data_IF_475952859407
#
_entry.id   IF_475952859407
#
_cell.length_a   1.000
_cell.length_b   1.000
_cell.length_c   1.000
_cell.angle_alpha   90.00
_cell.angle_beta   90.00
_cell.angle_gamma   90.00
#
_symmetry.space_group_name_H-M   'P 1'
#
loop_
_entity.id
_entity.type
_entity.pdbx_description
1 polymer ?
#
# COMPACT_ATOMS: atom_id res chain seq x y z
N UNK A 1 1.93 0.04 -48.48
CA UNK A 1 1.47 0.36 -47.00
C UNK A 1 0.92 1.65 -46.76
N UNK A 2 -0.75 1.77 -46.37
CA UNK A 2 -1.08 3.04 -45.84
C UNK A 2 -0.65 2.72 -44.18
N UNK A 3 -0.82 4.21 -43.51
CA UNK A 3 -1.01 4.34 -42.85
C UNK A 3 -2.38 4.23 -41.63
N UNK A 4 -2.30 3.27 -40.72
CA UNK A 4 -3.15 2.51 -40.33
C UNK A 4 -3.72 2.62 -38.28
N UNK A 5 -4.60 3.19 -37.88
CA UNK A 5 -4.90 3.56 -36.39
C UNK A 5 -4.83 2.31 -36.26
N UNK A 6 -4.41 1.96 -35.10
CA UNK A 6 -4.02 0.49 -34.30
C UNK A 6 -4.50 0.73 -33.20
N UNK A 7 -4.00 1.41 -32.25
CA UNK A 7 -3.80 1.74 -30.87
C UNK A 7 -5.10 3.23 -30.59
N UNK A 8 -6.23 2.93 -30.24
CA UNK A 8 -7.42 4.09 -29.55
C UNK A 8 -6.43 4.89 -28.70
N UNK A 9 -6.40 5.94 -28.77
CA UNK A 9 -6.15 7.33 -28.08
C UNK A 9 -6.25 6.22 -26.30
N UNK A 10 -7.80 6.03 -26.23
CA UNK A 10 -8.05 5.91 -24.46
C UNK A 10 -6.92 5.00 -24.59
N UNK A 11 -6.51 3.63 -25.07
CA UNK A 11 -5.48 2.86 -24.69
C UNK A 11 -3.99 3.16 -24.69
N UNK A 12 -3.68 4.27 -25.08
CA UNK A 12 -2.58 4.81 -25.08
C UNK A 12 -2.40 5.67 -23.79
N UNK A 13 -3.09 6.54 -23.77
CA UNK A 13 -3.35 7.45 -22.59
C UNK A 13 -3.62 6.05 -21.22
N UNK A 14 -4.12 5.51 -21.01
CA UNK A 14 -4.33 4.10 -20.18
C UNK A 14 -3.24 3.91 -19.72
N UNK A 15 -2.07 3.50 -20.82
CA UNK A 15 -0.12 3.37 -20.72
C UNK A 15 0.05 4.17 -20.02
N UNK A 16 0.09 5.59 -20.82
CA UNK A 16 0.87 6.50 -19.67
C UNK A 16 0.58 6.42 -18.28
N UNK A 17 -0.90 6.31 -17.93
CA UNK A 17 -1.57 6.98 -16.74
C UNK A 17 -1.29 5.25 -15.82
N UNK A 18 -0.98 4.37 -16.35
CA UNK A 18 -0.73 2.99 -15.99
C UNK A 18 1.06 3.45 -15.23
N UNK A 19 2.16 4.05 -16.14
CA UNK A 19 3.46 3.82 -16.11
C UNK A 19 3.87 5.03 -14.96
N UNK A 20 3.09 5.97 -14.64
CA UNK A 20 2.69 6.97 -13.77
C UNK A 20 2.88 6.70 -12.75
N UNK A 21 1.23 6.06 -12.46
CA UNK A 21 0.73 5.09 -11.33
C UNK A 21 1.41 4.03 -10.45
N UNK A 22 2.30 3.49 -11.55
CA UNK A 22 3.40 2.28 -11.18
C UNK A 22 4.43 2.85 -10.31
N UNK A 23 5.47 4.23 -11.12
CA UNK A 23 6.59 4.53 -10.49
C UNK A 23 5.99 5.67 -9.41
N UNK A 24 4.55 6.24 -9.42
CA UNK A 24 4.44 6.87 -8.35
C UNK A 24 3.90 5.86 -7.06
N UNK A 25 3.59 4.96 -6.82
CA UNK A 25 3.45 3.74 -5.69
C UNK A 25 4.74 3.60 -5.59
N UNK A 26 5.68 3.33 -6.45
CA UNK A 26 6.76 2.57 -5.85
C UNK A 26 7.81 3.36 -5.67
N UNK A 27 7.90 4.72 -5.91
CA UNK A 27 8.93 5.57 -4.94
C UNK A 27 8.19 6.70 -4.14
N UNK A 28 7.05 6.11 -3.96
CA UNK A 28 6.19 6.78 -2.71
C UNK A 28 5.88 6.28 -1.50
N UNK A 29 5.53 6.55 -0.29
CA UNK A 29 4.91 5.70 1.34
C UNK A 29 3.58 6.36 1.55
N UNK A 30 2.97 5.48 2.09
CA UNK A 30 1.75 5.71 2.81
C UNK A 30 0.41 6.54 1.93
N UNK A 31 -0.14 7.51 2.06
CA UNK A 31 -1.12 7.65 1.32
C UNK A 31 -1.05 7.95 -0.10
N UNK A 32 0.03 8.81 -0.38
CA UNK A 32 0.59 8.74 -2.08
C UNK A 32 0.92 7.42 -2.47
N UNK A 33 1.51 6.21 -1.98
CA UNK A 33 1.47 4.91 -2.34
C UNK A 33 0.05 4.26 -3.03
N UNK A 34 -0.14 4.50 -1.80
CA UNK A 34 -1.88 3.69 -1.55
C UNK A 34 -3.12 4.60 -3.34
N UNK A 35 -2.93 5.54 -2.80
CA UNK A 35 -3.72 6.53 -4.02
C UNK A 35 -2.77 5.42 -5.64
N UNK A 36 -1.61 5.69 -5.48
CA UNK A 36 -1.28 5.15 -6.71
C UNK A 36 -0.67 3.96 -7.12
N UNK A 37 -0.78 2.97 -6.38
CA UNK A 37 -1.47 1.68 -6.42
C UNK A 37 -2.49 1.32 -6.65
N UNK A 38 -3.47 1.89 -6.27
CA UNK A 38 -5.05 1.35 -6.32
C UNK A 38 -5.45 1.99 -7.96
N UNK A 39 -4.73 2.82 -7.89
CA UNK A 39 -5.46 3.67 -9.67
C UNK A 39 -4.70 2.56 -10.57
N UNK A 40 -3.19 2.45 -10.44
CA UNK A 40 -2.76 1.44 -10.79
C UNK A 40 -3.47 0.36 -11.32
N UNK A 41 -3.95 -0.53 -9.85
CA UNK A 41 -5.31 -1.55 -9.70
C UNK A 41 -6.30 -1.37 -10.73
N UNK A 42 -6.84 -0.22 -10.91
CA UNK A 42 -8.37 0.00 -11.66
C UNK A 42 -7.43 0.13 -12.90
N UNK A 43 -6.70 0.22 -13.28
CA UNK A 43 -6.01 0.62 -14.95
C UNK A 43 -5.42 -1.02 -15.23
N UNK A 44 -5.26 -1.61 -14.58
CA UNK A 44 -4.43 -3.34 -14.42
C UNK A 44 -5.99 -3.95 -15.07
N UNK A 45 -7.39 -3.70 -13.84
CA UNK A 45 -8.45 -3.86 -14.43
C UNK A 45 -9.60 -3.63 -15.51
N UNK A 46 -9.13 -2.45 -16.08
CA UNK A 46 -9.41 -2.14 -16.90
C UNK A 46 -8.91 -2.53 -18.33
N UNK A 47 -7.29 -2.86 -18.14
CA UNK A 47 -6.79 -3.30 -19.20
C UNK A 47 -7.17 -4.73 -19.60
N UNK A 48 -7.59 -5.62 -18.60
CA UNK A 48 -8.07 -6.84 -18.75
C UNK A 48 -9.37 -6.78 -19.20
N UNK A 49 -10.46 -5.91 -18.66
CA UNK A 49 -11.62 -5.69 -19.51
C UNK A 49 -11.30 -5.33 -21.24
N UNK A 50 -10.48 -5.41 -21.38
CA UNK A 50 -9.93 -3.80 -22.84
C UNK A 50 -9.40 -5.45 -23.45
N UNK A 51 -8.85 -6.32 -22.78
CA UNK A 51 -8.11 -7.47 -23.78
C UNK A 51 -8.95 -8.81 -24.18
N UNK A 52 -10.63 -8.56 -23.40
CA UNK A 52 -11.09 -8.95 -23.98
C UNK A 52 -12.81 -8.58 -25.35
N UNK A 53 -12.99 -7.06 -25.26
CA UNK A 53 -13.80 -6.69 -25.73
C UNK A 53 -13.13 -5.18 -26.21
N UNK A 54 -11.63 -5.28 -26.74
CA UNK A 54 -11.31 -4.66 -27.33
C UNK A 54 -11.03 -3.95 -28.84
N UNK A 55 -9.98 -3.55 -29.52
CA UNK A 55 -10.19 -3.39 -30.56
C UNK A 55 -9.00 -4.84 -31.49
N UNK A 56 -8.85 -4.89 -32.72
CA UNK A 56 -8.33 -5.99 -33.13
C UNK A 56 -6.52 -5.69 -32.65
N UNK A 57 -5.97 -6.12 -32.42
CA UNK A 57 -4.39 -6.29 -32.00
C UNK A 57 -4.21 -6.13 -30.56
N UNK A 58 -5.44 -5.50 -29.92
CA UNK A 58 -5.41 -5.08 -28.21
C UNK A 58 -5.99 -6.20 -27.55
N UNK A 59 -6.49 -7.18 -27.81
CA UNK A 59 -7.54 -8.08 -27.28
C UNK A 59 -6.37 -9.10 -27.17
N UNK A 60 -6.30 -10.04 -26.24
CA UNK A 60 -5.76 -11.36 -26.05
C UNK A 60 -5.69 -12.60 -26.96
N UNK A 61 -6.73 -12.43 -27.52
CA UNK A 61 -6.85 -13.61 -28.86
C UNK A 61 -5.85 -13.51 -29.67
N UNK A 62 -6.06 -12.54 -30.07
CA UNK A 62 -4.65 -11.28 -31.17
C UNK A 62 -3.46 -11.07 -31.03
N UNK A 63 -2.66 -11.83 -29.77
CA UNK A 63 -1.90 -11.84 -29.60
C UNK A 63 -0.69 -12.85 -29.44
N UNK A 64 0.05 -12.67 -30.57
CA UNK A 64 0.98 -14.05 -31.20
C UNK A 64 1.66 -14.36 -29.88
N UNK A 65 1.89 -15.85 -29.76
CA UNK A 65 2.48 -16.46 -28.76
C UNK A 65 3.05 -17.39 -29.83
N UNK A 66 3.09 -18.01 -30.52
CA UNK A 66 3.29 -18.86 -31.69
C UNK A 66 4.57 -18.44 -31.87
N UNK A 67 5.81 -19.20 -32.41
CA UNK A 67 7.44 -18.35 -32.97
C UNK A 67 7.80 -17.69 -31.85
N UNK A 68 7.67 -18.48 -30.32
CA UNK A 68 8.62 -16.88 -29.61
C UNK A 68 10.04 -17.47 -29.75
N UNK A 69 10.33 -19.05 -29.53
CA UNK A 69 12.06 -19.42 -29.87
C UNK A 69 12.46 -18.67 -31.07
N UNK A 70 11.54 -18.58 -32.12
CA UNK A 70 12.37 -18.61 -33.66
C UNK A 70 12.25 -17.07 -33.75
N UNK A 71 11.34 -16.32 -33.32
CA UNK A 71 11.13 -14.52 -33.01
C UNK A 71 12.93 -14.32 -32.42
N UNK A 72 13.04 -14.91 -30.99
CA UNK A 72 13.68 -14.41 -29.96
C UNK A 72 15.36 -14.74 -30.95
N UNK A 73 15.26 -15.80 -31.43
CA UNK A 73 17.10 -16.01 -32.27
C UNK A 73 16.64 -15.36 -33.78
N UNK A 74 15.55 -14.68 -34.18
CA UNK A 74 15.82 -13.32 -34.89
C UNK A 74 16.51 -12.38 -34.88
N UNK A 75 16.41 -12.37 -33.23
CA UNK A 75 16.43 -10.91 -32.85
C UNK A 75 18.11 -10.84 -32.48
N UNK A 76 18.37 -12.03 -31.93
CA UNK A 76 19.90 -12.17 -31.92
C UNK A 76 20.67 -12.23 -33.49
N UNK A 77 20.59 -12.54 -34.12
CA UNK A 77 20.91 -12.69 -35.87
C UNK A 77 20.22 -11.31 -36.28
N UNK A 78 19.93 -10.32 -35.39
CA UNK A 78 19.53 -8.80 -35.86
C UNK A 78 18.83 -9.05 -37.77
N UNK A 79 17.78 -10.02 -37.62
CA UNK A 79 16.85 -9.66 -38.60
C UNK A 79 15.74 -9.61 -38.30
N UNK A 80 15.41 -8.91 -39.36
CA UNK A 80 14.03 -7.75 -39.21
C UNK A 80 12.58 -8.68 -39.62
N UNK A 81 11.79 -8.36 -38.68
CA UNK A 81 10.37 -8.87 -38.83
C UNK A 81 9.49 -8.07 -38.52
N UNK A 82 8.55 -7.64 -39.20
CA UNK A 82 7.04 -6.95 -38.70
C UNK A 82 6.59 -7.22 -38.92
N UNK A 83 6.05 -6.78 -36.92
CA UNK A 83 4.04 -6.72 -36.78
C UNK A 83 3.50 -5.86 -36.37
N UNK A 84 2.29 -6.26 -37.29
CA UNK A 84 1.37 -5.15 -37.20
C UNK A 84 0.87 -4.43 -35.08
N UNK A 85 0.55 -6.18 -35.17
CA UNK A 85 0.36 -6.10 -33.67
C UNK A 85 1.47 -6.08 -32.58
N UNK A 86 1.22 -6.74 -31.68
CA UNK A 86 2.24 -7.59 -30.56
C UNK A 86 3.05 -8.38 -31.35
N UNK A 87 4.61 -8.64 -31.28
CA UNK A 87 5.39 -9.57 -31.63
C UNK A 87 5.27 -10.64 -30.25
N UNK A 88 5.99 -11.89 -30.56
CA UNK A 88 5.66 -13.08 -29.63
C UNK A 88 5.83 -12.59 -28.65
N UNK A 89 7.14 -12.20 -28.27
CA UNK A 89 8.02 -11.89 -27.00
C UNK A 89 7.31 -10.21 -26.49
N UNK A 90 6.56 -9.35 -26.68
CA UNK A 90 5.78 -8.46 -26.20
C UNK A 90 4.38 -8.88 -25.61
N UNK A 91 3.90 -9.57 -26.77
CA UNK A 91 2.86 -10.75 -26.30
C UNK A 91 3.14 -11.18 -24.39
N UNK A 92 3.78 -12.00 -24.69
CA UNK A 92 4.32 -13.01 -23.57
C UNK A 92 4.22 -11.79 -22.33
N UNK A 93 5.07 -10.46 -22.39
CA UNK A 93 5.51 -9.82 -21.53
C UNK A 93 4.27 -9.26 -21.20
N UNK A 94 3.34 -8.64 -22.03
CA UNK A 94 2.11 -7.98 -21.62
C UNK A 94 1.57 -9.05 -20.53
N UNK A 95 0.93 -10.64 -20.95
CA UNK A 95 0.69 -11.60 -20.18
C UNK A 95 1.02 -11.46 -18.65
N UNK A 96 2.28 -11.56 -18.91
CA UNK A 96 3.20 -11.78 -17.21
C UNK A 96 2.97 -10.69 -16.43
N UNK A 97 3.12 -9.17 -17.03
CA UNK A 97 3.34 -7.85 -16.33
C UNK A 97 1.73 -7.52 -15.60
N UNK A 98 0.75 -8.27 -16.36
CA UNK A 98 -1.07 -7.90 -15.81
C UNK A 98 -0.50 -9.19 -15.16
N UNK A 99 -0.56 -10.28 -15.10
CA UNK A 99 -0.86 -11.40 -13.99
C UNK A 99 0.45 -10.76 -12.71
N UNK A 100 1.31 -10.57 -12.37
CA UNK A 100 1.52 -10.18 -11.67
C UNK A 100 1.27 -8.51 -11.25
N UNK A 101 1.15 -7.67 -12.12
CA UNK A 101 0.60 -6.99 -11.80
C UNK A 101 -1.34 -7.15 -10.67
N UNK A 102 -1.70 -8.20 -11.51
CA UNK A 102 -2.92 -8.24 -10.60
C UNK A 102 -2.76 -8.83 -8.89
N UNK A 103 -1.67 -10.05 -8.77
CA UNK A 103 -1.20 -10.46 -7.60
C UNK A 103 -0.81 -8.88 -6.77
N UNK A 104 0.34 -8.80 -7.35
CA UNK A 104 0.85 -7.16 -6.64
C UNK A 104 -0.36 -6.36 -5.77
N UNK A 105 -1.50 -6.29 -6.97
CA UNK A 105 -2.49 -5.22 -6.35
C UNK A 105 -3.13 -5.67 -5.01
N UNK A 106 -3.56 -6.96 -4.96
CA UNK A 106 -4.22 -7.94 -4.05
C UNK A 106 -3.30 -8.05 -2.69
N UNK A 107 -1.67 -8.31 -2.95
CA UNK A 107 -1.25 -8.34 -2.31
C UNK A 107 -1.17 -6.96 -1.35
N UNK A 108 -1.03 -5.72 -2.09
CA UNK A 108 -1.22 -4.36 -1.57
C UNK A 108 -2.89 -4.07 -0.50
N UNK A 109 -3.44 -4.33 -0.82
CA UNK A 109 -4.30 -4.44 -0.06
C UNK A 109 -4.82 -5.13 0.98
N UNK A 110 -4.16 -6.59 0.98
CA UNK A 110 -3.71 -7.55 2.28
C UNK A 110 -3.18 -6.53 2.89
N UNK A 111 -1.78 -6.40 2.60
CA UNK A 111 -1.12 -5.49 3.35
C UNK A 111 -1.04 -4.27 4.03
N UNK A 112 -1.89 -3.32 3.66
CA UNK A 112 -2.91 -2.25 3.92
C UNK A 112 -3.61 -2.96 5.24
N UNK A 113 -4.32 -3.86 5.46
CA UNK A 113 -5.04 -4.42 6.30
C UNK A 113 -4.08 -5.19 7.49
N UNK A 114 -3.22 -5.59 7.37
CA UNK A 114 -2.35 -6.99 7.77
C UNK A 114 -1.35 -5.17 8.89
N UNK A 115 -0.80 -4.76 7.96
CA UNK A 115 0.10 -4.10 8.27
C UNK A 115 -0.53 -2.69 9.26
N UNK A 116 -1.52 -1.86 8.66
CA UNK A 116 -1.83 -0.88 8.77
C UNK A 116 -3.18 -0.91 9.58
N UNK A 117 -4.31 -2.02 9.57
CA UNK A 117 -5.73 -1.99 9.61
C UNK A 117 -6.81 -1.25 8.98
N UNK A 118 -6.10 -1.06 7.84
CA UNK A 118 -6.90 0.09 6.62
C UNK A 118 -7.80 -1.07 6.03
N UNK A 119 -9.04 -0.40 5.57
CA UNK A 119 -9.59 -1.10 4.58
C UNK A 119 -10.87 -2.13 4.98
N UNK A 120 -10.79 -2.87 3.88
CA UNK A 120 -11.52 -4.13 4.01
C UNK A 120 -10.96 -5.22 4.99
N UNK A 121 -9.86 -5.45 4.62
CA UNK A 121 -9.29 -6.18 5.28
C UNK A 121 -8.34 -6.56 7.13
N UNK A 122 -8.80 -5.04 6.91
CA UNK A 122 -8.05 -4.67 8.73
C UNK A 122 -8.28 -5.69 9.64
N UNK A 123 -9.44 -6.52 10.16
CA UNK A 123 -9.32 -7.48 10.43
C UNK A 123 -7.81 -8.64 10.91
N UNK A 124 -7.31 -8.60 9.58
CA UNK A 124 -5.88 -9.44 9.80
C UNK A 124 -4.82 -8.90 10.30
N UNK A 125 -5.46 -7.88 11.24
CA UNK A 125 -4.37 -7.20 11.86
C UNK A 125 -4.21 -7.26 13.64
N UNK A 126 -5.11 -8.18 13.70
CA UNK A 126 -5.68 -8.86 14.78
C UNK A 126 -5.07 -10.53 14.61
N UNK A 127 -4.61 -10.76 13.94
CA UNK A 127 -4.09 -12.35 13.54
C UNK A 127 -2.02 -11.87 12.56
N UNK A 128 -1.71 -10.89 13.25
CA UNK A 128 -0.86 -10.60 12.17
C UNK A 128 0.55 -11.60 12.18
N UNK A 129 0.71 -11.90 13.01
CA UNK A 129 1.84 -13.22 12.87
C UNK A 129 1.75 -14.05 11.66
N UNK A 130 0.30 -14.48 11.25
CA UNK A 130 -0.56 -15.48 10.15
C UNK A 130 -0.20 -14.42 8.98
N UNK A 131 0.02 -13.39 9.01
CA UNK A 131 -0.22 -12.30 7.80
C UNK A 131 1.01 -11.46 7.49
N UNK A 132 2.53 -11.59 8.33
CA UNK A 132 3.22 -10.96 8.22
C UNK A 132 4.13 -10.81 6.83
N UNK A 133 4.17 -12.36 6.06
CA UNK A 133 4.47 -12.40 5.27
C UNK A 133 4.05 -11.72 3.87
N UNK A 134 2.66 -11.71 3.90
CA UNK A 134 2.16 -11.04 3.00
C UNK A 134 2.70 -9.32 2.25
N UNK A 135 3.30 -8.46 3.46
CA UNK A 135 4.26 -7.57 2.77
C UNK A 135 5.46 -7.83 2.19
N UNK A 136 6.10 -8.86 2.62
CA UNK A 136 7.39 -9.16 2.11
C UNK A 136 7.48 -9.86 0.75
N UNK A 137 5.87 -10.27 0.43
CA UNK A 137 5.63 -11.12 -0.77
C UNK A 137 4.80 -9.90 -1.87
N UNK A 138 4.50 -8.68 -1.39
CA UNK A 138 4.27 -7.41 -2.13
C UNK A 138 5.67 -7.17 -2.74
N UNK A 139 6.57 -7.14 -1.57
CA UNK A 139 7.87 -5.90 -1.85
C UNK A 139 8.54 -7.04 -2.90
N UNK A 140 9.03 -8.14 -2.98
CA UNK A 140 9.11 -9.40 -3.84
C UNK A 140 8.77 -8.83 -5.08
N UNK A 141 7.58 -8.82 -5.25
CA UNK A 141 6.77 -8.96 -6.74
C UNK A 141 7.08 -6.84 -7.57
N UNK A 142 6.81 -6.53 -6.24
CA UNK A 142 6.88 -5.15 -7.14
C UNK A 142 8.37 -5.12 -7.44
N UNK A 143 9.42 -5.77 -6.90
CA UNK A 143 11.11 -5.62 -7.57
C UNK A 143 11.02 -6.61 -8.87
N UNK A 144 10.34 -7.82 -8.81
CA UNK A 144 10.16 -8.77 -9.78
C UNK A 144 9.26 -7.99 -11.51
N UNK A 145 8.00 -7.23 -11.10
CA UNK A 145 7.44 -6.07 -11.74
C UNK A 145 8.42 -5.27 -12.36
N UNK A 146 9.34 -4.23 -11.39
CA UNK A 146 10.29 -3.07 -12.39
C UNK A 146 11.36 -4.19 -13.00
N UNK A 147 11.60 -5.32 -12.42
CA UNK A 147 12.92 -6.05 -13.22
C UNK A 147 12.36 -6.01 -14.89
N UNK A 148 10.78 -6.99 -14.61
CA UNK A 148 10.10 -7.21 -16.43
C UNK A 148 9.90 -5.72 -16.75
N UNK A 149 9.10 -4.65 -16.30
CA UNK A 149 8.82 -3.29 -16.78
C UNK A 149 10.64 -2.66 -17.49
N UNK A 150 11.82 -2.89 -17.03
CA UNK A 150 12.82 -2.22 -17.89
C UNK A 150 13.45 -3.71 -18.75
N UNK A 151 13.14 -4.38 -18.64
CA UNK A 151 13.47 -5.93 -19.83
C UNK A 151 12.03 -5.39 -20.59
N UNK A 152 11.01 -5.04 -20.58
CA UNK A 152 10.21 -4.09 -21.65
C UNK A 152 10.45 -3.49 -22.34
N UNK A 153 11.06 -2.30 -21.75
CA UNK A 153 11.44 -0.74 -22.31
C UNK A 153 12.51 -1.54 -23.08
N UNK A 154 13.61 -2.41 -23.11
CA UNK A 154 15.24 -2.02 -23.57
C UNK A 154 14.28 -3.18 -24.88
N UNK A 155 12.82 -4.22 -24.41
CA UNK A 155 12.63 -4.51 -25.58
C UNK A 155 12.26 -4.11 -26.76
N UNK A 156 11.28 -2.93 -26.12
CA UNK A 156 10.96 -2.08 -27.15
C UNK A 156 11.72 -0.72 -27.63
N UNK A 157 12.75 -0.99 -26.97
CA UNK A 157 14.01 0.29 -28.07
C UNK A 157 14.43 -0.54 -28.91
N UNK A 158 15.09 -2.09 -28.65
CA UNK A 158 15.68 -3.21 -29.15
C UNK A 158 14.97 -3.27 -31.06
N UNK A 159 13.54 -3.73 -30.96
CA UNK A 159 12.85 -3.43 -31.60
C UNK A 159 12.52 -2.08 -32.15
N UNK A 160 12.82 -0.28 -32.14
CA UNK A 160 12.64 0.53 -32.56
C UNK A 160 14.43 0.64 -33.25
N UNK A 161 15.33 -0.11 -32.61
CA UNK A 161 16.59 0.15 -33.94
C UNK A 161 16.73 -0.98 -34.64
N UNK A 162 16.51 -2.23 -34.18
CA UNK A 162 16.62 -3.05 -35.27
C UNK A 162 15.19 -3.27 -36.82
N UNK A 163 14.41 -3.16 -36.08
CA UNK A 163 13.07 -3.26 -36.88
C UNK A 163 12.80 -1.77 -37.93
N UNK A 164 13.37 -0.78 -37.13
CA UNK A 164 13.28 0.82 -37.77
C UNK A 164 11.36 1.01 -37.53
N UNK A 165 11.08 -0.15 -36.42
CA UNK A 165 9.61 0.22 -36.46
C UNK A 165 9.03 1.10 -35.39
N UNK A 166 8.04 1.57 -35.89
CA UNK A 166 7.47 2.92 -35.31
C UNK A 166 6.75 2.24 -33.62
N UNK A 167 7.35 1.34 -33.33
CA UNK A 167 6.30 0.54 -31.63
C UNK A 167 5.94 1.75 -31.06
N UNK A 168 7.28 2.07 -30.81
CA UNK A 168 7.00 3.18 -29.69
C UNK A 168 6.10 4.56 -29.98
N UNK A 169 6.81 5.01 -31.66
CA UNK A 169 6.08 5.99 -32.14
C UNK A 169 4.58 5.78 -32.10
N UNK A 170 4.05 4.26 -32.48
CA UNK A 170 2.63 4.17 -32.80
C UNK A 170 2.10 4.36 -30.99
N UNK A 171 2.71 3.68 -29.95
CA UNK A 171 1.90 4.30 -28.70
C UNK A 171 2.07 6.03 -29.03
N UNK A 172 2.50 6.29 -29.00
CA UNK A 172 2.56 8.12 -28.97
C UNK A 172 1.42 8.68 -30.15
N UNK A 173 1.50 7.97 -31.47
CA UNK A 173 0.26 8.86 -32.39
C UNK A 173 -0.69 7.99 -32.79
N UNK A 174 -0.77 6.95 -32.66
CA UNK A 174 -1.70 5.43 -32.51
C UNK A 174 -1.76 5.03 -33.98
N UNK A 175 -0.50 4.91 -34.88
CA UNK A 175 -0.81 5.13 -35.88
C UNK A 175 0.78 3.85 -36.67
N UNK A 176 0.31 2.95 -37.07
CA UNK A 176 1.42 1.91 -37.49
C UNK A 176 1.20 1.92 -39.58
N UNK A 177 2.07 1.33 -40.06
CA UNK A 177 1.97 1.50 -41.61
C UNK A 177 1.37 0.01 -41.95
N UNK A 178 0.53 -0.36 -42.53
CA UNK A 178 0.26 -1.70 -42.62
C UNK A 178 -0.76 -1.52 -44.16
N UNK A 179 -0.82 -2.95 -44.80
CA UNK A 179 -1.64 -3.67 -45.91
C UNK A 179 -3.10 -3.81 -45.20
N UNK A 180 -3.72 -4.21 -44.32
CA UNK A 180 -4.46 -4.49 -43.52
C UNK A 180 -5.22 -2.99 -43.15
N UNK A 181 -6.72 -3.12 -43.34
CA UNK A 181 -7.69 -1.84 -42.64
C UNK A 181 -8.00 -2.46 -41.67
N UNK A 182 -7.90 -1.60 -40.48
CA UNK A 182 -8.34 -1.74 -39.01
C UNK A 182 -9.53 -0.94 -38.94
N UNK A 183 -10.65 -1.12 -39.12
CA UNK A 183 -12.19 -0.65 -38.68
C UNK A 183 -12.29 -0.59 -37.46
N UNK A 184 -12.27 0.69 -36.96
CA UNK A 184 -13.20 0.95 -35.80
C UNK A 184 -14.42 1.08 -36.08
N UNK A 185 -15.46 0.50 -35.14
CA UNK A 185 -16.58 0.44 -35.02
C UNK A 185 -17.37 1.67 -33.67
N UNK A 186 -18.55 2.26 -33.94
CA UNK A 186 -19.12 2.74 -33.62
C UNK A 186 -19.11 2.31 -31.49
N UNK A 187 -19.11 0.86 -31.29
CA UNK A 187 -19.03 0.46 -30.18
C UNK A 187 -17.68 0.62 -29.48
N UNK A 188 -16.73 0.53 -29.99
CA UNK A 188 -14.87 1.05 -29.56
C UNK A 188 -15.36 2.43 -28.98
N UNK A 189 -15.58 3.59 -30.11
CA UNK A 189 -15.65 4.84 -29.33
C UNK A 189 -16.12 5.19 -28.13
N UNK A 190 -17.18 4.57 -27.80
CA UNK A 190 -18.56 4.69 -27.18
C UNK A 190 -17.82 4.29 -26.00
N UNK A 191 -17.19 3.23 -25.87
CA UNK A 191 -16.32 2.51 -24.89
C UNK A 191 -15.16 3.27 -24.65
N UNK A 192 -14.27 3.46 -25.41
CA UNK A 192 -13.56 4.51 -24.69
C UNK A 192 -13.47 5.98 -24.14
N UNK A 193 -14.63 6.04 -24.49
CA UNK A 193 -15.17 7.20 -23.70
C UNK A 193 -15.80 6.88 -22.15
N UNK A 194 -16.19 5.98 -22.13
CA UNK A 194 -16.51 5.20 -20.95
C UNK A 194 -15.03 4.71 -19.77
N UNK A 195 -14.46 4.66 -20.73
CA UNK A 195 -13.09 3.74 -20.17
C UNK A 195 -11.90 5.42 -19.83
N UNK A 196 -12.80 6.17 -19.95
CA UNK A 196 -11.74 7.59 -19.29
C UNK A 196 -12.63 8.04 -18.63
N UNK A 197 -13.46 8.26 -18.79
CA UNK A 197 -15.09 8.25 -17.23
C UNK A 197 -14.14 7.33 -16.43
N UNK A 198 -14.05 6.46 -16.42
CA UNK A 198 -14.22 5.04 -15.51
C UNK A 198 -12.87 5.57 -15.21
N UNK A 199 -11.78 5.90 -15.56
CA UNK A 199 -10.46 6.39 -14.70
C UNK A 199 -10.84 7.67 -13.95
N UNK A 200 -11.62 8.62 -14.56
CA UNK A 200 -11.50 9.87 -13.82
C UNK A 200 -12.29 9.57 -12.61
N UNK A 201 -13.73 8.66 -12.53
CA UNK A 201 -14.00 8.46 -11.77
C UNK A 201 -13.19 7.24 -10.70
N UNK A 202 -12.96 6.69 -10.87
CA UNK A 202 -12.03 5.79 -9.91
C UNK A 202 -10.59 6.92 -9.31
N UNK A 203 -9.95 7.67 -10.17
CA UNK A 203 -9.38 8.26 -9.38
C UNK A 203 -9.87 9.43 -8.37
N UNK A 204 -11.00 10.27 -8.59
CA UNK A 204 -11.90 11.14 -8.03
C UNK A 204 -12.93 10.31 -6.46
N UNK A 205 -12.97 9.02 -6.69
CA UNK A 205 -13.34 8.31 -5.48
C UNK A 205 -11.64 7.83 -4.49
N UNK A 206 -10.99 7.87 -5.25
CA UNK A 206 -9.49 7.53 -4.45
C UNK A 206 -9.05 8.84 -3.63
N UNK A 207 -9.72 10.18 -4.05
CA UNK A 207 -9.18 11.39 -3.12
C UNK A 207 -10.13 11.60 -2.44
N UNK A 208 -11.62 10.69 -2.46
CA UNK A 208 -12.70 11.31 -1.86
C UNK A 208 -12.42 10.86 -0.25
N UNK A 209 -12.93 11.70 0.83
CA UNK A 209 -12.81 11.38 2.11
C UNK A 209 -13.55 10.01 2.59
N UNK A 210 -14.52 9.82 1.71
CA UNK A 210 -15.84 8.70 1.81
C UNK A 210 -14.91 7.13 1.66
N UNK A 211 -13.78 7.82 1.02
CA UNK A 211 -13.03 6.17 0.04
C UNK A 211 -12.84 4.95 1.27
N UNK A 212 -13.70 4.21 1.51
CA UNK A 212 -13.50 2.82 2.46
C UNK A 212 -12.16 2.24 1.90
N UNK A 213 -11.22 2.14 1.08
CA UNK A 213 -10.31 1.25 0.58
C UNK A 213 -9.48 1.62 1.67
N UNK A 214 -9.32 2.83 2.33
CA UNK A 214 -8.12 3.81 3.00
C UNK A 214 -9.02 3.79 3.95
N UNK A 215 -10.35 4.07 4.68
CA UNK A 215 -10.72 3.96 5.91
C UNK A 215 -10.04 3.10 7.11
N UNK A 216 -10.35 3.62 8.06
CA UNK A 216 -9.40 3.00 9.52
C UNK A 216 -10.86 1.84 9.67
N UNK A 217 -9.98 0.51 9.09
CA UNK A 217 -11.00 -0.23 9.89
C UNK A 217 -10.94 -1.01 11.47
N UNK A 218 -9.99 -0.24 12.23
CA UNK A 218 -9.89 -0.64 13.64
C UNK A 218 -11.09 -0.06 14.21
N UNK A 219 -11.77 -0.95 15.43
CA UNK A 219 -12.73 -0.24 16.38
C UNK A 219 -11.28 0.60 17.56
N UNK A 220 -12.03 1.35 18.25
CA UNK A 220 -11.46 1.91 19.78
C UNK A 220 -11.76 1.41 20.59
N UNK A 221 -10.71 0.85 21.47
CA UNK A 221 -11.32 0.10 22.63
C UNK A 221 -11.66 0.98 23.55
N UNK A 222 -12.93 0.64 24.32
CA UNK A 222 -13.15 1.83 25.21
C UNK A 222 -12.63 0.69 27.15
N UNK A 223 -11.49 1.34 26.67
CA UNK A 223 -10.83 0.91 28.48
C UNK A 223 -11.90 1.13 29.26
N UNK A 224 -12.55 2.28 29.67
CA UNK A 224 -13.25 2.84 30.62
C UNK A 224 -14.02 1.60 30.61
N UNK A 225 -14.71 1.15 29.84
CA UNK A 225 -15.93 0.68 30.31
C UNK A 225 -15.71 -0.87 31.18
N UNK A 226 -14.21 -0.95 30.10
CA UNK A 226 -13.47 -2.43 30.34
C UNK A 226 -13.20 -2.67 32.22
N UNK A 227 -12.47 -1.41 32.27
CA UNK A 227 -12.07 -1.18 33.54
C UNK A 227 -11.64 0.33 34.37
N UNK A 228 -12.72 0.84 34.65
CA UNK A 228 -12.99 2.19 35.10
C UNK A 228 -11.76 2.64 36.32
N UNK A 229 -11.22 1.91 37.16
CA UNK A 229 -10.09 2.03 37.59
C UNK A 229 -8.71 2.35 37.00
N UNK A 230 -8.40 1.51 36.63
CA UNK A 230 -7.60 1.85 35.31
C UNK A 230 -7.40 2.92 34.58
N UNK A 231 -9.05 3.14 33.86
CA UNK A 231 -8.59 4.49 32.84
C UNK A 231 -8.67 5.75 33.74
N UNK A 232 -9.33 5.48 35.16
CA UNK A 232 -9.06 6.51 36.25
C UNK A 232 -7.74 7.06 36.31
N UNK A 233 -7.24 6.21 36.97
CA UNK A 233 -5.99 6.26 37.67
C UNK A 233 -4.64 6.27 36.76
N UNK A 234 -4.69 5.38 35.90
CA UNK A 234 -3.43 5.78 34.78
C UNK A 234 -3.85 6.73 34.18
N UNK A 235 -4.92 7.84 34.10
CA UNK A 235 -4.97 9.09 32.98
C UNK A 235 -5.15 10.13 33.63
N UNK A 236 -4.32 9.72 35.29
CA UNK A 236 -4.49 11.61 35.60
C UNK A 236 -3.20 12.17 35.56
N UNK A 237 -2.22 11.72 35.04
CA UNK A 237 -1.01 12.24 34.63
C UNK A 237 -0.73 12.73 33.46
N UNK A 238 -0.99 11.79 32.46
CA UNK A 238 -0.11 11.43 31.50
C UNK A 238 -1.62 11.11 30.46
N UNK A 239 -1.14 10.48 28.77
CA UNK A 239 -1.86 9.95 27.70
C UNK A 239 -2.17 8.06 28.45
N UNK A 240 -3.58 7.73 28.86
CA UNK A 240 -3.97 6.80 28.87
C UNK A 240 -3.02 6.16 27.88
N UNK A 241 -2.09 5.28 28.08
CA UNK A 241 -1.03 3.93 27.63
C UNK A 241 -2.09 2.58 27.65
N UNK A 242 -2.51 1.74 26.33
CA UNK A 242 -2.82 0.70 25.76
C UNK A 242 -2.25 -0.78 26.51
N UNK A 243 -2.70 -1.58 27.35
CA UNK A 243 -2.10 -2.16 28.30
C UNK A 243 -0.91 -3.29 27.44
N UNK A 244 -1.43 -3.54 25.89
CA UNK A 244 -0.55 -4.31 25.15
C UNK A 244 0.73 -3.26 24.83
N UNK A 245 0.60 -2.41 24.85
CA UNK A 245 1.65 -1.79 24.82
C UNK A 245 3.33 -1.32 25.86
N UNK A 246 2.68 -2.64 26.81
CA UNK A 246 4.02 -3.40 27.79
C UNK A 246 4.15 -4.61 27.71
N UNK A 247 4.69 -5.40 28.02
CA UNK A 247 4.50 -7.06 28.73
C UNK A 247 4.16 -7.12 29.63
N UNK A 248 4.02 -8.75 30.40
CA UNK A 248 3.09 -8.55 31.68
C UNK A 248 4.13 -8.19 33.01
N UNK A 249 5.85 -8.77 32.73
CA UNK A 249 6.62 -8.79 33.41
C UNK A 249 6.70 -7.05 33.59
N UNK A 250 7.11 -6.30 32.57
CA UNK A 250 6.51 -4.86 32.94
C UNK A 250 5.94 -4.28 34.03
N UNK A 251 4.48 -4.25 33.63
CA UNK A 251 3.13 -4.29 34.01
C UNK A 251 3.27 -4.40 35.70
N UNK A 252 3.93 -5.81 36.32
CA UNK A 252 3.93 -6.23 37.23
C UNK A 252 5.57 -4.98 37.62
N UNK A 253 6.48 -4.81 37.38
CA UNK A 253 7.07 -4.09 38.09
C UNK A 253 6.42 -2.74 38.28
N UNK A 254 5.82 -2.23 36.90
CA UNK A 254 5.17 -0.47 37.53
C UNK A 254 4.20 -0.52 38.20
N UNK A 255 3.45 -1.85 38.72
CA UNK A 255 2.48 -1.86 39.68
C UNK A 255 3.07 -1.89 40.94
N UNK A 256 4.02 -3.18 41.14
CA UNK A 256 5.00 -3.05 42.25
C UNK A 256 5.89 -1.62 42.42
N UNK A 257 5.82 -1.04 42.08
CA UNK A 257 6.85 0.20 42.16
C UNK A 257 5.99 1.53 42.03
N UNK A 258 4.74 2.05 42.52
CA UNK A 258 3.94 3.02 42.17
C UNK A 258 4.43 4.24 42.90
N UNK A 259 5.23 4.68 43.98
CA UNK A 259 5.95 5.13 44.97
C UNK A 259 6.63 6.35 44.52
N UNK A 260 7.19 5.14 43.28
CA UNK A 260 8.62 5.90 42.36
C UNK A 260 7.86 5.73 40.95
N UNK A 261 6.67 6.31 40.66
CA UNK A 261 6.76 6.21 39.09
C UNK A 261 7.52 6.97 38.63
N UNK A 262 8.80 7.02 37.69
CA UNK A 262 9.38 7.72 37.14
C UNK A 262 9.77 9.10 38.23
N UNK A 263 10.00 9.41 39.23
CA UNK A 263 10.17 9.99 39.82
C UNK A 263 9.03 10.89 40.66
N UNK A 264 7.66 10.41 40.62
CA UNK A 264 6.43 10.88 41.05
C UNK A 264 5.74 9.52 41.57
N UNK A 265 4.86 10.17 42.71
CA UNK A 265 4.42 9.34 43.76
C UNK A 265 3.04 9.43 42.62
N UNK A 266 2.40 8.04 42.49
CA UNK A 266 1.41 7.64 42.15
C UNK A 266 0.92 6.22 42.66
N UNK A 267 0.80 6.14 44.00
CA UNK A 267 0.36 5.42 44.82
C UNK A 267 -0.79 5.43 44.75
N UNK A 268 -1.93 3.88 44.73
CA UNK A 268 -3.08 3.62 45.12
C UNK A 268 -3.48 2.47 46.42
N UNK A 269 -4.69 2.74 46.60
CA UNK A 269 -4.71 1.71 47.40
C UNK A 269 -4.43 -0.09 46.67
N UNK A 270 -3.94 -0.77 47.85
CA UNK A 270 -4.21 -2.60 47.57
C UNK A 270 -5.18 -2.86 46.61
N UNK A 271 -6.16 -3.01 47.02
CA UNK A 271 -7.80 -3.19 46.25
C UNK A 271 -7.46 -2.71 44.89
N UNK A 272 -6.90 -1.25 44.59
CA UNK A 272 -7.39 -1.27 43.23
C UNK A 272 -6.22 -1.19 42.51
N UNK A 273 -4.80 -1.91 43.30
CA UNK A 273 -3.48 -1.82 42.52
C UNK A 273 -4.05 -3.29 41.72
N UNK A 274 -4.70 -4.43 42.50
CA UNK A 274 -4.77 -5.93 42.42
C UNK A 274 -5.85 -5.95 41.44
N UNK A 275 -7.00 -5.19 41.13
CA UNK A 275 -7.69 -4.69 39.89
C UNK A 275 -6.66 -4.50 38.98
N UNK A 276 -6.11 -3.86 38.77
CA UNK A 276 -5.53 -2.63 37.51
C UNK A 276 -4.46 -3.95 37.53
N UNK A 277 -3.99 -4.28 37.84
CA UNK A 277 -2.77 -5.25 37.85
C UNK A 277 -3.23 -6.41 36.59
N UNK A 278 -4.04 -7.21 37.14
CA UNK A 278 -5.23 -7.98 37.03
C UNK A 278 -5.35 -7.72 35.38
N UNK A 279 -5.95 -6.37 35.33
CA UNK A 279 -6.79 -6.51 33.97
C UNK A 279 -5.35 -5.85 32.75
N UNK A 280 -4.14 -5.07 33.33
CA UNK A 280 -3.10 -4.96 32.68
C UNK A 280 -2.16 -6.69 32.12
N UNK A 281 -2.50 -7.66 33.13
CA UNK A 281 -1.88 -8.88 32.27
C UNK A 281 -2.39 -9.36 31.58
N UNK A 282 -4.00 -9.52 31.62
CA UNK A 282 -4.60 -10.66 30.79
C UNK A 282 -4.66 -9.36 29.41
N UNK A 283 -4.37 -8.06 29.49
CA UNK A 283 -4.35 -7.21 28.02
C UNK A 283 -3.01 -6.91 27.50
N UNK A 284 -2.11 -8.13 28.43
CA UNK A 284 -0.46 -7.30 27.99
C UNK A 284 -0.14 -7.45 26.57
N UNK A 285 1.08 -7.11 25.95
CA UNK A 285 1.23 -7.20 24.45
C UNK A 285 1.49 -8.97 23.98
N UNK A 286 2.27 -9.75 25.02
CA UNK A 286 2.04 -11.22 24.76
C UNK A 286 0.60 -11.66 24.49
N UNK A 287 -0.46 -11.04 25.04
CA UNK A 287 -1.77 -11.75 24.58
C UNK A 287 -2.50 -11.34 23.51
N UNK A 288 -2.23 -10.32 22.88
CA UNK A 288 -2.26 -9.96 21.70
C UNK A 288 -1.61 -10.16 20.44
N UNK A 289 -1.40 -10.85 19.76
CA UNK A 289 -1.23 -11.30 17.99
C UNK A 289 -1.32 -10.12 17.00
N UNK A 290 -1.41 -9.19 16.95
CA UNK A 290 -1.16 -7.53 16.57
C UNK A 290 0.35 -7.36 16.56
N UNK A 291 0.71 -6.48 15.11
CA UNK A 291 2.10 -5.70 14.54
C UNK A 291 2.55 -4.90 15.97
N UNK A 292 1.70 -4.06 16.46
CA UNK A 292 2.13 -3.22 17.28
C UNK A 292 2.39 -3.85 18.80
N UNK A 293 1.65 -4.69 19.69
CA UNK A 293 2.05 -5.47 20.72
C UNK A 293 2.95 -6.34 20.36
N UNK A 294 3.72 -6.98 19.45
CA UNK A 294 4.74 -7.24 18.85
C UNK A 294 6.22 -6.64 18.65
N UNK A 295 5.80 -5.20 18.44
CA UNK A 295 6.60 -4.25 18.54
C UNK A 295 7.18 -3.62 19.94
N UNK A 296 6.17 -3.20 20.44
CA UNK A 296 6.27 -3.26 22.06
C UNK A 296 6.86 -3.88 22.88
N UNK A 297 6.46 -5.56 22.70
CA UNK A 297 6.76 -6.26 23.38
C UNK A 297 8.71 -6.40 23.20
N UNK A 298 9.24 -5.82 22.41
CA UNK A 298 10.88 -5.79 22.25
C UNK A 298 11.38 -4.93 22.78
N UNK A 299 10.51 -3.67 23.27
CA UNK A 299 11.49 -3.09 24.53
C UNK A 299 11.98 -3.90 26.00
N UNK A 300 13.17 -3.26 26.43
CA UNK A 300 14.15 -3.57 27.38
C UNK A 300 13.53 -2.81 28.83
N UNK A 301 13.29 -1.96 28.54
CA UNK A 301 12.86 -1.34 29.61
C UNK A 301 11.34 -0.55 30.10
N UNK A 302 11.34 -0.16 31.29
CA UNK A 302 9.67 -0.15 31.42
C UNK A 302 8.89 1.34 31.01
N UNK A 303 9.77 2.25 30.58
CA UNK A 303 9.64 3.52 29.77
C UNK A 303 9.13 3.29 28.17
N UNK A 304 7.76 3.10 27.94
CA UNK A 304 7.15 3.26 26.34
C UNK A 304 8.46 3.95 25.20
N UNK A 305 8.58 4.96 25.39
CA UNK A 305 9.78 6.05 24.98
C UNK A 305 11.42 5.62 24.75
N UNK A 306 11.52 4.51 25.52
CA UNK A 306 12.73 4.09 25.50
C UNK A 306 12.97 3.25 24.31
N UNK A 307 11.60 2.00 23.71
CA UNK A 307 11.65 1.54 22.97
C UNK A 307 12.17 1.50 21.41
N UNK A 308 13.12 0.78 21.28
CA UNK A 308 13.58 0.98 19.76
C UNK A 308 12.18 1.00 18.70
N UNK A 309 11.36 0.59 18.63
CA UNK A 309 9.66 1.06 17.94
C UNK A 309 9.46 2.76 18.21
N UNK A 310 9.51 3.16 19.48
CA UNK A 310 9.30 4.37 19.20
C UNK A 310 10.39 5.09 19.24
N UNK A 311 11.85 5.08 19.06
CA UNK A 311 12.72 5.78 18.85
C UNK A 311 12.95 5.94 17.46
N UNK A 312 12.94 5.10 16.64
CA UNK A 312 12.47 4.88 15.11
C UNK A 312 11.45 5.62 14.39
N UNK A 313 10.40 5.42 15.20
CA UNK A 313 9.04 6.09 14.77
C UNK A 313 9.09 7.42 14.53
N UNK A 314 10.18 8.51 15.86
CA UNK A 314 10.18 9.58 16.16
C UNK A 314 11.33 10.15 15.44
N UNK A 315 12.46 9.37 14.87
CA UNK A 315 14.04 9.54 15.14
C UNK A 315 13.70 11.11 13.91
N UNK A 316 13.17 11.12 12.92
CA UNK A 316 13.02 12.49 12.06
C UNK A 316 12.24 13.37 12.54
N UNK A 317 12.25 13.70 13.92
CA UNK A 317 11.07 14.47 14.69
C UNK A 317 11.96 15.92 15.56
N UNK A 318 11.96 16.93 15.33
CA UNK A 318 12.72 17.84 16.16
C UNK A 318 12.83 17.97 17.04
N UNK A 319 13.58 17.55 17.97
CA UNK A 319 13.47 16.64 19.69
C UNK A 319 12.75 17.99 20.52
N UNK A 320 13.03 19.55 20.38
CA UNK A 320 12.34 20.71 20.36
C UNK A 320 10.32 20.23 20.52
N UNK A 321 10.22 19.62 19.68
CA UNK A 321 8.65 19.52 19.59
C UNK A 321 8.32 19.03 20.87
N UNK A 322 8.63 18.13 21.80
CA UNK A 322 8.27 17.89 22.96
C UNK A 322 8.14 18.67 23.93
N UNK A 323 8.68 19.98 23.85
CA UNK A 323 8.80 21.01 24.74
C UNK A 323 7.96 22.20 24.42
N UNK A 324 7.13 22.05 23.33
CA UNK A 324 6.09 23.02 23.25
C UNK A 324 4.91 23.15 23.99
N UNK A 325 4.32 23.77 24.30
CA UNK A 325 3.21 23.97 25.55
C UNK A 325 2.01 23.51 25.04
N UNK A 326 1.78 22.92 24.01
CA UNK A 326 0.90 22.07 23.20
C UNK A 326 1.21 19.91 23.74
N UNK A 327 2.30 20.13 23.83
CA UNK A 327 2.73 19.09 23.72
C UNK A 327 3.30 18.45 25.18
N UNK A 328 4.39 19.47 25.90
CA UNK A 328 4.67 19.14 27.06
C UNK A 328 5.69 18.35 27.14
N UNK A 329 5.55 16.71 27.14
CA UNK A 329 6.23 15.59 27.32
C UNK A 329 6.03 14.37 26.15
N UNK A 330 7.45 14.27 26.01
CA UNK A 330 7.15 12.82 25.51
C UNK A 330 6.04 11.65 25.60
N UNK A 331 5.52 11.74 26.86
CA UNK A 331 4.51 10.97 27.33
C UNK A 331 2.92 11.34 26.95
N UNK A 332 3.30 12.48 26.67
CA UNK A 332 1.67 12.87 25.68
C UNK A 332 1.91 12.91 24.60
N UNK A 333 0.97 11.35 24.15
CA UNK A 333 0.93 11.12 23.13
C UNK A 333 -0.58 11.21 22.30
N UNK A 334 -1.17 11.58 23.43
CA UNK A 334 -2.74 12.44 22.63
C UNK A 334 -1.91 13.48 22.20
N UNK A 335 -1.50 14.21 22.48
CA UNK A 335 -1.24 15.40 21.16
C UNK A 335 -1.05 15.46 20.17
N UNK A 336 -0.37 14.01 19.72
CA UNK A 336 -0.04 14.19 17.86
C UNK A 336 -1.18 12.46 17.83
N UNK A 337 -1.22 12.09 18.14
CA UNK A 337 -1.94 10.94 18.05
C UNK A 337 -3.56 10.77 18.58
N UNK A 338 -4.21 10.72 17.38
CA UNK A 338 -5.76 10.51 17.90
C UNK A 338 -6.19 9.28 18.26
N UNK A 339 -7.12 9.08 19.27
CA UNK A 339 -7.31 7.50 19.77
C UNK A 339 -6.24 6.73 20.51
N UNK A 340 -5.10 7.16 20.27
CA UNK A 340 -4.12 6.40 21.20
C UNK A 340 -4.50 5.77 22.38
N UNK A 341 -5.35 6.94 23.28
CA UNK A 341 -5.88 6.42 24.41
C UNK A 341 -6.75 5.08 24.66
N UNK A 342 -7.43 4.78 23.25
CA UNK A 342 -7.89 3.63 22.35
C UNK A 342 -7.79 2.69 22.34
N UNK A 343 -6.35 2.55 22.40
CA UNK A 343 -5.47 1.66 22.00
C UNK A 343 -5.41 1.24 20.04
N UNK A 344 -5.86 3.23 19.27
CA UNK A 344 -5.25 2.96 17.75
C UNK A 344 -4.13 3.48 17.49
N UNK A 345 -3.27 2.83 17.02
CA UNK A 345 -1.91 2.97 16.50
C UNK A 345 -2.02 2.64 15.23
N UNK A 346 -2.18 4.48 14.65
CA UNK A 346 -2.02 4.12 13.19
C UNK A 346 -1.31 5.86 12.49
N UNK A 347 -0.91 5.48 11.21
CA UNK A 347 -0.14 6.99 10.53
C UNK A 347 -1.44 7.64 10.12
N UNK A 348 -2.62 7.19 9.70
CA UNK A 348 -4.22 7.90 9.73
C UNK A 348 -4.18 8.54 10.86
N UNK A 349 -3.70 8.40 12.13
CA UNK A 349 -4.21 9.28 13.00
C UNK A 349 -3.62 9.91 13.44
N UNK A 350 -2.52 10.87 13.08
CA UNK A 350 -1.36 11.60 13.16
C UNK A 350 -1.75 12.90 12.84
N UNK A 351 -2.71 13.86 13.89
CA UNK A 351 -2.49 15.16 14.03
C UNK A 351 -0.92 15.79 13.20
N UNK A 352 -0.88 16.57 12.01
CA UNK A 352 0.32 16.59 11.00
C UNK A 352 0.35 18.11 11.69
N UNK A 353 -0.83 18.69 12.05
CA UNK A 353 -0.87 20.45 12.31
C UNK A 353 -0.36 20.57 14.16
N UNK A 354 -0.24 19.38 14.98
CA UNK A 354 0.38 19.53 16.16
C UNK A 354 2.04 19.44 15.84
N UNK A 355 2.69 19.00 14.83
CA UNK A 355 3.79 19.07 14.63
C UNK A 355 4.53 19.89 13.44
N UNK A 356 3.61 20.51 12.86
CA UNK A 356 4.00 21.85 11.95
C UNK A 356 4.31 22.94 13.20
#
# INVERSE_FOLDING_TARGET
MKKVYIWPFALRISHFIMIISFFGAYFSKGFIHAFFGSLFGALVILRIIWGFVGTKYSRFKDFELKGLFAYLKSVLQAKHQNFIGHNPASSLFVLVMLGISVFLVVLGYLASGSEEGVGYFAFMLENYSSFAWIKDAHEVLANALLAIVCLHICGAFLDCVLNKAAASKSMINGYKNSYENVEFHKFHRLFSAFWLLGILLSAFYLLSPKNTLFALGLQPVDYKAQNSDFAHECAQCHTLYAPFMQTSDKHEKIMANLENHFGDDASIDDETNEKILKFLLQNSAEKLDSKWAIKFAKNDDIAITSSPFWQKAHENLDKEIFKRDKIKSKANCAACHENIEKGLISKALIKYEAIK
#
